data_IF_174504150050
#
_entry.id   IF_174504150050
#
_cell.length_a   1.000
_cell.length_b   1.000
_cell.length_c   1.000
_cell.angle_alpha   90.00
_cell.angle_beta   90.00
_cell.angle_gamma   90.00
#
_symmetry.space_group_name_H-M   'P 1'
#
loop_
_entity.id
_entity.type
_entity.pdbx_description
1 polymer ?
#
# COMPACT_ATOMS: atom_id res chain seq x y z
N UNK A 1 -7.34 28.52 -27.42
CA UNK A 1 -7.58 27.28 -26.31
C UNK A 1 -7.54 27.45 -25.23
N UNK A 2 -9.12 27.10 -24.66
CA UNK A 2 -9.16 28.10 -23.17
C UNK A 2 -8.10 26.93 -22.57
N UNK A 3 -7.83 27.93 -21.32
CA UNK A 3 -7.16 27.38 -20.38
C UNK A 3 -7.92 26.34 -18.85
N UNK A 4 -7.70 25.02 -19.14
CA UNK A 4 -8.17 24.52 -18.35
C UNK A 4 -7.39 24.57 -16.88
N UNK A 5 -7.64 25.52 -16.08
CA UNK A 5 -7.09 25.78 -14.42
C UNK A 5 -7.62 24.79 -12.75
N UNK A 6 -8.38 24.07 -13.31
CA UNK A 6 -9.05 23.40 -12.64
C UNK A 6 -8.60 21.66 -12.11
N UNK A 7 -7.76 21.23 -12.35
CA UNK A 7 -7.31 20.06 -12.88
C UNK A 7 -6.22 19.87 -12.01
N UNK A 8 -6.15 19.32 -10.74
CA UNK A 8 -5.08 18.67 -9.60
C UNK A 8 -4.53 17.08 -9.99
N UNK A 9 -3.18 17.14 -10.58
CA UNK A 9 -3.05 15.18 -9.89
C UNK A 9 -2.61 15.15 -8.40
N UNK A 10 -3.22 13.80 -8.22
CA UNK A 10 -2.72 13.26 -6.98
C UNK A 10 -1.64 12.40 -6.99
N UNK A 11 -0.60 12.09 -6.22
CA UNK A 11 -0.10 10.99 -5.95
C UNK A 11 -0.76 9.37 -5.15
N UNK A 12 -0.68 8.82 -5.43
CA UNK A 12 -1.36 7.45 -4.43
C UNK A 12 -0.44 6.72 -4.48
N UNK A 13 0.15 5.93 -3.00
CA UNK A 13 1.34 4.91 -2.96
C UNK A 13 0.13 3.42 -2.08
N UNK A 14 -0.33 2.91 -2.76
CA UNK A 14 -0.75 1.61 -1.76
C UNK A 14 0.22 0.86 -0.79
N UNK A 15 1.22 0.91 -1.54
CA UNK A 15 2.43 0.00 -0.99
C UNK A 15 2.23 -1.69 -1.60
N UNK A 16 2.43 -2.42 -1.10
CA UNK A 16 2.65 -3.78 -1.53
C UNK A 16 1.23 -4.26 -1.25
N UNK A 17 0.01 -4.99 -2.74
CA UNK A 17 -0.60 -5.41 -2.66
C UNK A 17 -0.58 -6.49 -3.38
N UNK A 18 -1.49 -7.55 -2.62
CA UNK A 18 -1.61 -9.17 -2.74
C UNK A 18 -2.74 -9.06 -4.42
N UNK A 19 -1.97 -8.80 -5.53
CA UNK A 19 -2.72 -9.01 -6.76
C UNK A 19 -1.77 -10.49 -7.77
N UNK A 20 -2.03 -10.14 -8.57
CA UNK A 20 -1.75 -11.84 -9.17
C UNK A 20 -0.55 -10.68 -9.96
N UNK A 21 -0.42 -10.08 -10.08
CA UNK A 21 1.17 -9.53 -10.67
C UNK A 21 2.16 -9.51 -9.36
N UNK A 22 1.23 -9.12 -8.54
CA UNK A 22 2.71 -9.01 -7.13
C UNK A 22 2.95 -10.95 -6.94
N UNK A 23 1.95 -11.70 -7.01
CA UNK A 23 1.60 -12.91 -6.24
C UNK A 23 2.91 -14.23 -7.48
N UNK A 24 2.81 -13.28 -8.88
CA UNK A 24 3.16 -13.85 -10.00
C UNK A 24 4.89 -14.21 -9.82
N UNK A 25 5.51 -12.89 -9.31
CA UNK A 25 6.67 -13.05 -8.11
C UNK A 25 7.02 -13.47 -7.33
N UNK A 26 6.37 -14.53 -6.46
CA UNK A 26 6.05 -14.87 -5.09
C UNK A 26 7.37 -16.26 -5.51
N UNK A 27 7.98 -16.63 -6.12
CA UNK A 27 8.91 -17.73 -6.67
C UNK A 27 9.80 -17.64 -5.70
N UNK A 28 11.01 -16.98 -4.46
CA UNK A 28 12.03 -16.66 -4.14
C UNK A 28 11.58 -16.63 -2.41
N UNK A 29 12.46 -17.67 -1.64
CA UNK A 29 11.93 -17.58 -0.13
C UNK A 29 11.90 -15.61 0.05
N UNK A 30 12.81 -14.80 -0.29
CA UNK A 30 13.08 -13.64 0.28
C UNK A 30 11.72 -13.03 -0.22
N UNK A 31 11.15 -12.92 -1.72
CA UNK A 31 10.03 -12.79 -2.21
C UNK A 31 8.95 -12.92 -1.10
N UNK A 32 8.45 -14.30 -1.13
CA UNK A 32 7.72 -14.42 0.04
C UNK A 32 7.49 -14.50 1.65
N UNK A 33 8.46 -14.05 2.29
CA UNK A 33 8.75 -12.95 3.22
C UNK A 33 8.49 -12.14 3.01
N UNK A 34 8.74 -11.55 2.21
CA UNK A 34 8.29 -9.51 2.23
C UNK A 34 6.51 -9.33 1.36
N UNK A 35 6.58 -10.20 0.84
CA UNK A 35 5.14 -10.87 0.72
C UNK A 35 4.20 -11.09 1.73
N UNK A 36 4.42 -11.92 2.65
CA UNK A 36 3.75 -11.56 4.14
C UNK A 36 3.98 -10.53 5.05
N UNK A 37 5.05 -10.03 4.99
CA UNK A 37 4.94 -9.44 6.17
C UNK A 37 4.11 -7.82 5.72
N UNK A 38 4.67 -7.47 4.20
CA UNK A 38 4.42 -5.89 3.94
C UNK A 38 3.28 -5.74 3.41
N UNK A 39 2.77 -6.64 2.47
CA UNK A 39 1.80 -6.90 1.57
C UNK A 39 0.25 -6.98 2.36
N UNK A 40 -0.77 -6.03 1.89
CA UNK A 40 -1.89 -6.05 2.07
C UNK A 40 -3.28 -6.75 1.07
N UNK A 41 -4.31 -7.34 1.66
CA UNK A 41 -5.23 -7.04 0.53
C UNK A 41 -6.18 -5.93 0.09
N UNK A 42 -6.49 -6.42 -1.56
CA UNK A 42 -6.41 -5.12 -2.06
C UNK A 42 -8.18 -4.46 -1.17
N UNK A 43 -8.89 -4.98 -0.58
CA UNK A 43 -9.93 -4.88 0.32
C UNK A 43 -9.13 -3.54 1.14
N UNK A 44 -8.61 -3.97 2.27
CA UNK A 44 -7.78 -3.31 3.22
C UNK A 44 -7.37 -2.03 2.72
N UNK A 45 -6.31 -1.86 1.61
CA UNK A 45 -5.98 -0.92 1.28
C UNK A 45 -6.69 0.13 0.65
N UNK A 46 -8.13 -0.36 -0.08
CA UNK A 46 -8.92 0.88 -0.91
C UNK A 46 -10.04 1.34 0.80
N UNK A 47 -10.11 0.06 2.12
CA UNK A 47 -10.41 0.95 3.04
C UNK A 47 -10.11 2.40 3.61
N UNK A 48 -8.41 1.87 3.52
CA UNK A 48 -7.93 3.36 3.58
C UNK A 48 -7.77 4.69 2.33
N UNK A 49 -7.32 4.21 1.30
CA UNK A 49 -7.55 5.10 0.09
C UNK A 49 -8.59 5.54 -0.14
N UNK A 50 -9.74 5.26 -0.45
CA UNK A 50 -10.53 5.47 -0.91
C UNK A 50 -11.53 6.59 -0.02
N UNK A 51 -11.18 6.56 1.36
CA UNK A 51 -12.10 7.90 1.77
C UNK A 51 -11.07 9.23 1.62
N UNK A 52 -9.79 8.63 1.67
CA UNK A 52 -8.48 9.90 2.03
C UNK A 52 -8.41 10.36 0.74
N UNK A 53 -9.33 9.65 -0.26
CA UNK A 53 -9.17 10.17 -1.94
C UNK A 53 -10.28 11.21 -2.18
N UNK A 54 -11.27 10.64 -1.19
CA UNK A 54 -12.59 11.36 -1.53
C UNK A 54 -13.08 12.82 -0.48
N UNK A 55 -12.21 12.88 0.77
CA UNK A 55 -11.53 14.16 1.36
C UNK A 55 -11.43 15.25 0.75
N UNK A 56 -10.19 15.23 -0.24
CA UNK A 56 -9.66 15.99 -0.80
C UNK A 56 -10.76 17.13 -1.86
N UNK A 57 -11.65 16.75 -2.84
CA UNK A 57 -12.36 17.55 -3.37
C UNK A 57 -13.36 18.29 -2.03
N UNK A 58 -14.02 17.01 -1.17
CA UNK A 58 -14.53 18.18 0.21
C UNK A 58 -14.08 19.00 0.66
N UNK A 59 -12.67 19.10 0.91
CA UNK A 59 -11.98 20.39 1.64
C UNK A 59 -11.90 21.16 0.20
N UNK A 60 -12.06 21.12 -0.66
CA UNK A 60 -12.09 22.30 -2.21
C UNK A 60 -10.31 22.30 -2.13
N UNK A 61 -9.44 20.89 -1.97
CA UNK A 61 -8.07 21.81 -1.86
C UNK A 61 -7.94 21.41 -3.45
N UNK A 62 -7.10 22.85 -3.78
CA UNK A 62 -6.15 22.82 -5.10
C UNK A 62 -4.82 22.33 -5.47
N UNK A 63 -4.45 21.39 -3.79
CA UNK A 63 -3.08 21.23 -4.15
C UNK A 63 -3.06 19.85 -4.38
N UNK A 64 -1.51 19.67 -4.99
CA UNK A 64 -1.43 18.35 -5.25
C UNK A 64 -1.12 17.55 -3.39
N UNK A 65 -1.28 16.65 -3.69
CA UNK A 65 -1.32 15.71 -2.78
C UNK A 65 -0.68 13.89 -3.08
N UNK A 66 0.16 13.59 -1.51
CA UNK A 66 0.57 12.45 -1.79
C UNK A 66 0.19 11.50 -0.38
N UNK A 67 -0.41 10.67 -0.81
CA UNK A 67 -1.10 9.30 0.16
C UNK A 67 -0.66 8.06 -0.12
N UNK A 68 -0.39 7.72 1.36
CA UNK A 68 0.59 6.77 1.26
C UNK A 68 -0.07 5.56 2.52
N UNK A 69 -0.60 4.26 1.85
CA UNK A 69 -0.91 3.84 2.81
C UNK A 69 0.37 2.48 4.01
N UNK A 70 1.43 2.38 2.80
CA UNK A 70 2.42 2.05 3.12
C UNK A 70 3.83 2.93 3.49
N UNK A 71 4.16 3.28 4.94
CA UNK A 71 4.78 4.17 5.35
C UNK A 71 5.94 3.61 5.67
N UNK A 72 7.23 4.03 6.24
CA UNK A 72 8.34 3.95 6.24
C UNK A 72 8.30 3.27 7.37
N UNK A 73 8.09 3.95 8.63
CA UNK A 73 7.57 3.55 10.00
C UNK A 73 6.73 1.99 9.90
N UNK A 74 5.29 2.27 9.01
CA UNK A 74 4.74 1.02 9.32
C UNK A 74 5.52 -0.10 8.54
N UNK A 75 6.48 -0.11 7.70
CA UNK A 75 6.89 -0.95 7.39
C UNK A 75 7.77 -1.61 8.09
N UNK A 76 9.18 -0.69 8.49
CA UNK A 76 10.03 -0.94 9.70
C UNK A 76 9.53 -1.73 11.14
N UNK A 77 8.17 -1.30 11.16
CA UNK A 77 7.97 -1.87 12.55
C UNK A 77 6.94 -3.47 12.41
N UNK A 78 6.03 -3.35 10.73
CA UNK A 78 6.34 -5.02 10.42
C UNK A 78 6.88 -5.89 10.39
N UNK A 79 8.09 -5.14 10.12
CA UNK A 79 9.76 -6.07 9.80
C UNK A 79 10.22 -6.49 11.00
N UNK A 80 10.28 -5.53 11.99
CA UNK A 80 10.77 -5.55 13.53
C UNK A 80 9.96 -6.98 14.07
N UNK A 81 8.06 -6.88 13.91
CA UNK A 81 7.06 -7.49 14.59
C UNK A 81 7.56 -9.19 14.05
N UNK A 82 7.95 -9.23 12.53
CA UNK A 82 7.66 -10.60 12.36
C UNK A 82 9.59 -11.05 12.94
N UNK A 83 10.23 -9.99 13.39
CA UNK A 83 11.74 -11.06 13.52
C UNK A 83 11.72 -10.71 15.09
N UNK A 84 10.88 -10.28 15.98
CA UNK A 84 11.06 -10.76 16.84
C UNK A 84 10.03 -11.51 17.62
N UNK A 85 8.36 -11.40 17.05
CA UNK A 85 7.58 -12.15 17.46
C UNK A 85 7.09 -13.07 16.53
N UNK A 86 7.63 -13.39 15.04
CA UNK A 86 7.29 -14.35 14.27
C UNK A 86 5.91 -14.05 13.51
N UNK A 87 5.53 -12.47 13.76
CA UNK A 87 4.18 -12.09 13.06
C UNK A 87 4.02 -12.20 11.74
N UNK A 88 2.65 -12.58 11.11
CA UNK A 88 2.51 -12.75 9.84
C UNK A 88 3.51 -13.69 8.90
N UNK A 89 4.34 -14.85 9.71
CA UNK A 89 4.37 -15.93 9.07
C UNK A 89 3.31 -16.32 7.76
N UNK A 90 3.36 -16.84 7.08
CA UNK A 90 2.80 -17.58 5.76
C UNK A 90 1.40 -17.10 5.67
N UNK A 91 1.35 -15.69 5.85
CA UNK A 91 0.21 -15.17 5.60
C UNK A 91 -0.84 -15.14 4.61
N UNK A 92 0.22 -15.14 3.62
CA UNK A 92 -0.36 -15.27 2.23
C UNK A 92 0.22 -15.91 1.08
N UNK A 93 1.47 -16.53 1.32
CA UNK A 93 2.38 -17.14 0.52
C UNK A 93 3.15 -18.58 1.71
N UNK A 94 3.29 -19.62 1.62
CA UNK A 94 3.68 -20.33 2.44
C UNK A 94 5.29 -20.10 2.19
N UNK A 95 5.91 -20.25 3.33
CA UNK A 95 7.55 -19.94 3.67
C UNK A 95 8.24 -21.23 3.87
N UNK A 96 9.06 -21.69 3.10
CA UNK A 96 10.40 -22.81 3.05
C UNK A 96 11.08 -22.39 4.39
#
# INVERSE_FOLDING_TARGET
MNEVNNVVVHNLSPGMVTTDLLMSGATTKQAKFFINILAETPDVVADYLVPNIREIPTNQSMKPTYIRFLTGLKAYSRIFSRIAFGARRNKYVAED
#
